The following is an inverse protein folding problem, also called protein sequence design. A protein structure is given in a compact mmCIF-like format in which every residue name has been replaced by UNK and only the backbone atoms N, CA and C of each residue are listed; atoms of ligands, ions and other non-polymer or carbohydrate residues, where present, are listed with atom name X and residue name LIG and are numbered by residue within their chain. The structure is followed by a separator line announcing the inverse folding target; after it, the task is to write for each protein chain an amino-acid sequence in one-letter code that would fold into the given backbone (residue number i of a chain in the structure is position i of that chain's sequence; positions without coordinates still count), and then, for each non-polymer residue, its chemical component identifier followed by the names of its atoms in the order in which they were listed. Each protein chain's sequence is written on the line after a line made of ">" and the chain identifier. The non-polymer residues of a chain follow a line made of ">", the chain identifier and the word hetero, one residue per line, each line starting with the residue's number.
data_IF_475980755233
#
_entry.id   IF_475980755233
#
_cell.length_a   1.000
_cell.length_b   1.000
_cell.length_c   1.000
_cell.angle_alpha   90.00
_cell.angle_beta   90.00
_cell.angle_gamma   90.00
#
_symmetry.space_group_name_H-M   'P 1'
#
loop_
_entity.id
_entity.type
_entity.pdbx_description
1 polymer ?
#
# COMPACT_ATOMS: atom_id res chain seq x y z
N UNK A 1 6.47 -2.45 20.13
CA UNK A 1 5.17 -3.09 19.97
C UNK A 1 4.63 -1.96 19.12
N UNK A 2 4.17 -1.99 18.07
CA UNK A 2 3.40 -1.54 16.66
C UNK A 2 2.50 -2.01 16.99
N UNK A 3 1.22 -0.84 17.43
CA UNK A 3 -0.09 -0.69 17.31
C UNK A 3 -0.48 -1.28 15.73
N UNK A 4 -1.26 -2.18 15.60
CA UNK A 4 -1.92 -2.74 14.44
C UNK A 4 -3.04 -2.07 14.48
N UNK A 5 -3.67 -0.73 14.19
CA UNK A 5 -4.90 -0.29 13.70
C UNK A 5 -5.76 -1.33 12.68
N UNK A 6 -6.71 -1.80 13.54
CA UNK A 6 -7.07 -2.66 12.54
C UNK A 6 -7.52 -2.30 11.20
N UNK A 7 -7.20 -2.54 10.05
CA UNK A 7 -6.93 -2.07 8.47
C UNK A 7 -8.86 -2.66 8.27
N UNK A 8 -9.86 -1.57 8.20
CA UNK A 8 -11.12 -2.43 8.00
C UNK A 8 -11.43 -1.38 6.72
N UNK A 9 -12.28 -2.51 5.87
CA UNK A 9 -12.82 -2.05 4.35
C UNK A 9 -11.08 -2.44 3.53
N UNK A 10 -11.49 -2.31 2.23
CA UNK A 10 -10.19 -2.11 0.90
C UNK A 10 -9.66 -3.59 0.81
N UNK A 11 -10.27 -4.49 1.17
CA UNK A 11 -10.33 -6.03 0.73
C UNK A 11 -9.63 -6.47 -1.07
N UNK A 12 -10.75 -5.94 -1.46
CA UNK A 12 -11.08 -5.97 -2.75
C UNK A 12 -9.72 -4.95 -3.77
N UNK A 13 -9.41 -4.13 -3.28
CA UNK A 13 -8.10 -2.95 -3.60
C UNK A 13 -6.34 -4.00 -3.11
N UNK A 14 -6.95 -4.70 -2.31
CA UNK A 14 -5.60 -5.61 -1.11
C UNK A 14 -5.49 -6.82 -2.19
N UNK A 15 -6.57 -7.70 -2.77
CA UNK A 15 -6.47 -8.28 -3.23
C UNK A 15 -6.09 -8.33 -4.82
N UNK A 16 -6.82 -6.93 -5.66
CA UNK A 16 -5.95 -6.38 -6.67
C UNK A 16 -4.66 -6.68 -6.95
N UNK A 17 -3.71 -6.01 -5.58
CA UNK A 17 -2.08 -5.52 -5.69
C UNK A 17 -1.85 -7.41 -5.50
N UNK A 18 -2.43 -7.91 -5.02
CA UNK A 18 -1.69 -9.47 -4.76
C UNK A 18 -1.89 -10.32 -6.11
N UNK A 19 -3.01 -10.30 -6.40
CA UNK A 19 -2.97 -10.74 -7.86
C UNK A 19 -2.06 -10.49 -8.65
N UNK A 20 -1.76 -8.66 -9.12
CA UNK A 20 -1.14 -8.39 -9.97
C UNK A 20 0.47 -8.43 -9.44
N UNK A 21 0.84 -8.79 -8.49
CA UNK A 21 1.95 -9.05 -7.65
C UNK A 21 2.66 -10.83 -7.78
N UNK A 22 1.63 -11.34 -7.96
CA UNK A 22 1.89 -12.52 -8.47
C UNK A 22 1.87 -12.87 -9.81
N UNK A 23 1.58 -11.79 -10.67
CA UNK A 23 1.58 -12.44 -12.40
C UNK A 23 3.05 -11.88 -12.70
N UNK A 24 3.41 -12.60 -14.15
CA UNK A 24 5.01 -12.20 -14.48
C UNK A 24 4.76 -11.26 -15.21
N UNK A 25 5.87 -10.62 -15.32
CA UNK A 25 5.86 -9.25 -16.02
C UNK A 25 5.94 -7.99 -15.08
N UNK A 26 6.85 -7.06 -15.87
CA UNK A 26 7.26 -5.57 -14.75
C UNK A 26 5.85 -4.93 -15.08
N UNK A 27 4.84 -4.31 -13.90
CA UNK A 27 3.91 -3.52 -13.63
C UNK A 27 4.29 -2.62 -13.12
N UNK A 28 3.48 -1.33 -13.31
CA UNK A 28 3.74 -0.15 -12.84
C UNK A 28 2.32 0.03 -12.34
N UNK A 29 2.22 0.16 -11.05
CA UNK A 29 0.78 0.54 -10.65
C UNK A 29 0.53 1.66 -9.96
N UNK A 30 -0.23 2.64 -10.53
CA UNK A 30 -0.42 3.67 -9.66
C UNK A 30 -1.44 4.19 -8.76
N UNK A 31 -1.52 4.07 -7.51
CA UNK A 31 -2.28 4.17 -6.63
C UNK A 31 -3.11 6.02 -6.23
N UNK A 32 -4.00 5.78 -6.22
CA UNK A 32 -4.43 7.45 -6.35
C UNK A 32 -5.65 7.73 -5.46
N UNK A 33 -5.73 8.65 -5.39
CA UNK A 33 -6.65 9.30 -4.73
C UNK A 33 -7.32 10.72 -3.58
N UNK A 34 -7.95 10.72 -3.24
CA UNK A 34 -8.08 11.94 -1.69
C UNK A 34 -6.90 12.41 -0.79
N UNK A 35 -6.71 13.43 -0.68
CA UNK A 35 -5.58 13.24 0.73
C UNK A 35 -6.39 12.79 1.98
N UNK A 36 -5.47 11.90 2.36
CA UNK A 36 -5.86 11.11 3.74
C UNK A 36 -6.76 9.73 3.72
N UNK A 37 -6.74 9.42 2.35
CA UNK A 37 -7.60 8.27 2.55
C UNK A 37 -6.98 6.67 2.74
N UNK A 38 -5.89 7.30 3.21
CA UNK A 38 -4.99 5.91 3.61
C UNK A 38 -4.25 5.24 2.59
N UNK A 39 -3.35 5.74 1.52
CA UNK A 39 -3.43 5.02 0.54
C UNK A 39 -1.78 4.50 0.84
N UNK A 40 -1.06 4.80 1.81
CA UNK A 40 0.36 4.86 2.49
C UNK A 40 -0.04 3.78 3.33
N UNK A 41 -1.16 3.36 3.98
CA UNK A 41 -1.36 2.34 5.20
C UNK A 41 -2.22 1.10 3.97
N UNK A 42 -2.67 1.16 2.58
CA UNK A 42 -3.17 0.09 2.08
C UNK A 42 -1.73 -0.15 1.46
N UNK A 43 -1.11 0.34 1.07
CA UNK A 43 0.69 -0.26 0.25
C UNK A 43 1.55 -1.03 1.63
N UNK A 44 1.34 -0.16 3.18
CA UNK A 44 2.02 -0.92 3.90
C UNK A 44 1.51 -2.30 4.29
N UNK A 45 0.29 -2.48 4.25
CA UNK A 45 -0.75 -3.71 4.41
C UNK A 45 0.21 -4.69 3.12
N UNK A 46 -0.44 -4.22 2.19
CA UNK A 46 -0.38 -5.18 1.18
C UNK A 46 1.37 -5.60 1.29
N UNK A 47 2.41 -4.94 1.74
CA UNK A 47 3.83 -5.37 2.32
C UNK A 47 4.18 -6.08 3.51
N UNK A 48 2.91 -6.31 4.19
CA UNK A 48 3.00 -7.34 5.70
C UNK A 48 3.42 -8.90 5.44
N UNK A 49 4.89 -8.70 5.45
CA UNK A 49 4.98 -10.32 5.21
C UNK A 49 6.03 -10.30 3.90
N UNK A 50 6.58 -9.51 3.45
CA UNK A 50 6.74 -9.50 2.44
C UNK A 50 8.27 -8.73 2.25
N UNK A 51 9.61 -9.11 1.79
CA UNK A 51 10.60 -7.99 1.00
C UNK A 51 10.58 -6.82 0.38
N UNK A 52 10.33 -5.46 0.97
CA UNK A 52 9.81 -4.40 -0.38
C UNK A 52 10.29 -3.24 0.45
N UNK A 53 11.01 -2.46 -0.67
CA UNK A 53 11.41 -0.83 -0.58
C UNK A 53 10.23 -0.29 -0.71
N UNK A 54 9.85 0.39 0.94
CA UNK A 54 8.99 1.81 0.59
C UNK A 54 9.49 3.33 0.42
N UNK A 55 9.52 3.60 -0.45
CA UNK A 55 10.05 5.03 -0.48
C UNK A 55 8.75 6.14 -0.53
N UNK A 56 8.50 6.35 1.04
CA UNK A 56 7.52 7.71 1.69
C UNK A 56 7.74 8.58 1.19
N UNK A 57 6.86 10.18 0.31
CA UNK A 57 7.41 11.36 -0.38
C UNK A 57 7.18 11.95 1.21
N UNK A 58 8.08 12.40 1.60
CA UNK A 58 7.46 13.65 3.00
C UNK A 58 7.91 14.73 2.17
N UNK A 59 6.40 15.72 1.79
CA UNK A 59 6.00 17.05 2.08
C UNK A 59 6.90 17.64 3.30
N UNK A 60 7.77 18.00 2.97
CA UNK A 60 8.25 19.01 4.26
C UNK A 60 7.39 20.21 3.88
N UNK A 61 6.53 21.04 4.66
CA UNK A 61 6.45 22.40 4.67
C UNK A 61 7.27 22.97 5.39
N UNK A 62 7.81 24.12 4.72
CA UNK A 62 8.37 24.97 6.17
C UNK A 62 7.30 26.17 6.03
#
# INVERSE_FOLDING_TARGET
>A
MIVITKFINRKDELGFLERKYKEKGAELIIVYGRRRVGKTELVKNFFQGERACLFPFIENRH
#
